data_IF_826573842044
#
_entry.id   IF_826573842044
#
_cell.length_a   1.000
_cell.length_b   1.000
_cell.length_c   1.000
_cell.angle_alpha   90.00
_cell.angle_beta   90.00
_cell.angle_gamma   90.00
#
_symmetry.space_group_name_H-M   'P 1'
#
loop_
_entity.id
_entity.type
_entity.pdbx_description
1 polymer ?
#
# COMPACT_ATOMS: atom_id res chain seq x y z
N UNK A 1 19.16 18.84 14.47
CA UNK A 1 19.07 18.44 13.27
C UNK A 1 18.30 18.98 12.53
N UNK A 2 17.95 19.60 11.27
CA UNK A 2 17.29 19.97 10.35
C UNK A 2 17.68 18.83 9.16
N UNK A 3 16.50 18.17 8.30
CA UNK A 3 17.16 17.44 7.37
C UNK A 3 15.49 17.81 6.12
N UNK A 4 16.34 17.90 5.16
CA UNK A 4 15.50 18.52 3.98
C UNK A 4 15.00 17.37 2.81
N UNK A 5 13.78 16.83 2.68
CA UNK A 5 13.94 15.69 2.16
C UNK A 5 12.39 15.93 1.20
N UNK A 6 12.63 15.53 0.29
CA UNK A 6 11.38 15.36 -1.29
C UNK A 6 10.17 14.22 -0.24
N UNK A 7 8.85 14.53 -0.99
CA UNK A 7 7.64 13.63 -0.60
C UNK A 7 8.31 12.28 -1.11
N UNK A 8 8.58 12.60 -1.89
CA UNK A 8 9.00 10.56 -2.58
C UNK A 8 10.56 10.17 -1.74
N UNK A 9 11.21 10.97 -1.70
CA UNK A 9 12.53 10.52 -0.30
C UNK A 9 11.62 9.68 1.05
N UNK A 10 10.15 10.46 1.56
CA UNK A 10 9.61 10.35 2.71
C UNK A 10 8.76 8.84 2.48
N UNK A 11 7.83 9.05 1.55
CA UNK A 11 7.09 7.68 0.88
C UNK A 11 8.23 6.43 0.58
N UNK A 12 9.37 6.62 -0.18
CA UNK A 12 10.44 5.34 0.13
C UNK A 12 10.70 5.10 1.07
N UNK A 13 11.40 5.68 2.58
CA UNK A 13 11.36 5.61 3.60
C UNK A 13 10.17 4.51 4.50
N UNK A 14 9.21 5.27 4.26
CA UNK A 14 7.48 4.73 4.81
C UNK A 14 7.41 3.46 4.35
N UNK A 15 7.94 2.84 3.11
CA UNK A 15 7.80 1.61 2.51
C UNK A 15 8.35 0.46 2.76
N UNK A 16 9.47 1.44 2.79
CA UNK A 16 11.31 0.67 3.32
C UNK A 16 10.56 -0.13 4.83
N UNK A 17 10.35 0.88 5.64
CA UNK A 17 10.15 0.78 7.20
C UNK A 17 8.96 -0.21 7.01
N UNK A 18 7.82 0.09 6.72
CA UNK A 18 6.83 -1.23 6.66
C UNK A 18 6.57 -2.48 6.01
N UNK A 19 7.51 -3.10 5.29
CA UNK A 19 8.45 -3.26 4.54
C UNK A 19 8.82 -4.40 5.65
N UNK A 20 9.93 -3.64 6.49
CA UNK A 20 10.77 -4.35 7.42
C UNK A 20 10.35 -4.52 8.59
N UNK A 21 9.28 -4.01 9.30
CA UNK A 21 8.35 -4.52 10.40
C UNK A 21 7.02 -5.40 9.72
N UNK A 22 6.62 -5.75 8.66
CA UNK A 22 6.22 -6.94 8.44
C UNK A 22 6.95 -7.93 8.23
N UNK A 23 8.17 -8.29 8.01
CA UNK A 23 8.90 -9.28 7.98
C UNK A 23 9.41 -9.69 9.16
N UNK A 24 9.58 -8.73 10.16
CA UNK A 24 10.14 -9.05 11.48
C UNK A 24 8.48 -9.30 12.44
N UNK A 25 7.28 -9.39 12.08
CA UNK A 25 6.66 -9.78 12.44
C UNK A 25 5.57 -8.86 13.53
N UNK A 26 6.13 -7.67 13.08
CA UNK A 26 6.08 -6.20 13.72
C UNK A 26 4.54 -5.79 14.11
N UNK A 27 4.38 -4.60 14.66
CA UNK A 27 2.77 -4.55 14.69
C UNK A 27 2.04 -3.70 13.07
N UNK A 28 1.16 -4.84 12.46
CA UNK A 28 0.50 -4.31 11.79
C UNK A 28 -0.37 -3.17 11.46
N UNK A 29 -0.59 -2.84 12.20
CA UNK A 29 -1.46 -1.71 12.50
C UNK A 29 -0.29 -0.47 12.15
N UNK A 30 0.81 -0.36 12.74
CA UNK A 30 2.22 0.20 12.24
C UNK A 30 2.73 0.17 10.81
N UNK A 31 2.44 -1.31 10.05
CA UNK A 31 2.82 -1.04 8.95
C UNK A 31 1.68 -0.82 7.93
N UNK A 32 0.44 -1.08 7.95
CA UNK A 32 -0.91 -0.46 7.16
C UNK A 32 -0.49 1.63 7.19
N UNK A 33 -0.45 2.11 8.71
CA UNK A 33 -0.63 3.52 8.53
C UNK A 33 0.73 3.97 8.07
N UNK A 34 1.99 3.33 8.04
CA UNK A 34 3.15 3.68 7.30
C UNK A 34 2.84 3.95 5.86
N UNK A 35 2.61 2.26 5.07
CA UNK A 35 1.87 1.89 3.92
C UNK A 35 0.97 2.97 3.77
N UNK A 36 -0.22 3.02 4.11
CA UNK A 36 -0.67 3.95 3.63
C UNK A 36 -0.81 5.50 3.55
N UNK A 37 0.27 6.33 4.01
CA UNK A 37 1.04 7.16 4.06
C UNK A 37 1.72 7.29 2.76
N UNK A 38 2.41 6.48 2.84
CA UNK A 38 3.73 6.05 1.40
C UNK A 38 2.25 6.29 0.15
N UNK A 39 1.73 5.53 0.20
CA UNK A 39 0.38 5.00 -0.99
C UNK A 39 -0.39 6.71 -1.77
N UNK A 40 -0.75 7.35 -0.05
CA UNK A 40 -2.01 8.47 -0.59
C UNK A 40 -0.96 9.90 -1.17
N UNK A 41 0.61 9.62 -0.51
CA UNK A 41 1.64 10.65 -1.13
C UNK A 41 1.97 10.44 -2.58
N UNK A 42 1.94 8.95 -3.07
CA UNK A 42 2.57 8.70 -4.29
C UNK A 42 0.95 8.93 -5.60
N UNK A 43 -0.07 8.71 -4.86
CA UNK A 43 -1.18 8.76 -5.38
C UNK A 43 -1.46 9.79 -5.82
N UNK A 44 -1.25 11.06 -4.36
CA UNK A 44 -1.34 12.66 -4.52
C UNK A 44 -0.45 12.89 -5.91
N UNK A 45 0.82 12.37 -5.73
CA UNK A 45 2.16 13.00 -6.97
C UNK A 45 1.47 12.59 -8.10
N UNK A 46 1.17 11.33 -8.20
CA UNK A 46 0.51 10.70 -9.85
C UNK A 46 -0.88 11.58 -10.24
N UNK A 47 -1.61 12.12 -9.21
CA UNK A 47 -2.78 12.90 -9.36
C UNK A 47 -2.52 14.53 -9.94
N UNK A 48 -1.48 14.93 -9.36
CA UNK A 48 -0.75 15.95 -10.15
C UNK A 48 0.46 16.38 -11.41
N UNK A 49 0.10 15.22 -12.11
CA UNK A 49 1.12 14.27 -12.96
C UNK A 49 -0.07 14.70 -14.15
N UNK A 50 -1.02 14.64 -13.67
CA UNK A 50 -2.57 14.28 -14.73
C UNK A 50 -2.89 13.11 -14.74
N UNK A 51 -2.04 11.92 -14.37
CA UNK A 51 -2.84 10.68 -14.34
C UNK A 51 -4.13 10.37 -13.45
N UNK A 52 -5.03 9.90 -14.07
CA UNK A 52 -6.84 9.84 -13.81
C UNK A 52 -7.00 8.09 -13.90
N UNK A 53 -7.76 7.62 -12.66
CA UNK A 53 -7.74 6.44 -12.58
C UNK A 53 -7.20 6.08 -12.13
N UNK A 54 -6.63 6.19 -11.02
CA UNK A 54 -5.30 5.46 -10.39
C UNK A 54 -5.61 4.01 -9.63
N UNK A 55 -6.58 4.25 -9.28
CA UNK A 55 -7.02 2.67 -8.55
C UNK A 55 -6.90 1.96 -9.86
N UNK A 56 -7.29 1.90 -11.07
CA UNK A 56 -8.03 0.94 -12.22
C UNK A 56 -5.92 0.53 -12.44
N UNK A 57 -5.32 1.74 -12.51
CA UNK A 57 -3.78 1.71 -13.01
C UNK A 57 -3.57 0.60 -11.81
N UNK A 58 -3.43 0.95 -10.73
CA UNK A 58 -2.97 0.19 -9.94
C UNK A 58 -3.03 -1.29 -10.24
N UNK A 59 -4.56 -1.82 -10.42
CA UNK A 59 -5.11 -3.06 -10.27
C UNK A 59 -4.52 -3.48 -11.29
N UNK A 60 -4.21 -2.68 -12.63
CA UNK A 60 -3.87 -3.05 -14.03
C UNK A 60 -2.24 -3.67 -13.73
N UNK A 61 -1.41 -2.63 -13.08
CA UNK A 61 -0.37 -2.64 -12.64
C UNK A 61 -0.13 -4.36 -12.10
N UNK A 62 -0.76 -4.60 -11.22
CA UNK A 62 -0.39 -5.83 -10.09
C UNK A 62 -0.69 -6.78 -11.12
N UNK A 63 -1.53 -6.95 -11.94
CA UNK A 63 -2.01 -7.71 -12.65
C UNK A 63 -0.77 -8.38 -13.94
N UNK A 64 -0.21 -7.15 -13.98
CA UNK A 64 1.29 -7.01 -15.02
C UNK A 64 2.21 -7.77 -14.34
N UNK A 65 2.40 -7.73 -13.25
CA UNK A 65 3.25 -8.22 -11.86
C UNK A 65 3.03 -9.36 -11.79
N UNK A 66 1.95 -10.04 -12.28
CA UNK A 66 1.78 -11.37 -11.78
C UNK A 66 0.60 -11.31 -10.39
N UNK A 67 0.12 -10.56 -9.76
CA UNK A 67 -0.56 -10.72 -8.88
C UNK A 67 -1.92 -10.39 -9.37
N UNK A 68 -2.72 -11.61 -9.02
CA UNK A 68 -3.63 -11.98 -9.84
C UNK A 68 -5.11 -11.27 -8.42
N UNK A 69 -5.43 -9.76 -8.76
CA UNK A 69 -6.61 -9.76 -8.41
C UNK A 69 -7.82 -10.04 -8.69
N UNK A 70 -9.00 -10.74 -8.04
CA UNK A 70 -10.08 -10.80 -9.03
C UNK A 70 -11.28 -9.62 -8.84
N UNK A 71 -11.00 -8.72 -8.14
CA UNK A 71 -12.05 -7.31 -8.76
C UNK A 71 -11.44 -5.87 -7.89
N UNK A 72 -11.14 -4.73 -8.35
CA UNK A 72 -11.01 -3.56 -7.44
C UNK A 72 -11.79 -3.73 -6.10
N UNK A 73 -12.57 -4.04 -5.64
CA UNK A 73 -13.10 -3.88 -4.49
C UNK A 73 -12.47 -4.50 -3.47
N UNK A 74 -11.11 -5.16 -3.96
CA UNK A 74 -10.05 -5.23 -2.78
C UNK A 74 -9.42 -4.83 -2.02
N UNK A 75 -8.90 -3.42 -3.64
CA UNK A 75 -8.46 -1.81 -3.51
C UNK A 75 -9.25 -1.17 -2.58
N UNK A 76 -10.68 -1.11 -2.50
CA UNK A 76 -11.61 0.01 -2.16
C UNK A 76 -11.61 -0.58 -0.68
N UNK A 77 -11.53 -1.74 -0.41
CA UNK A 77 -11.66 -2.34 1.55
C UNK A 77 -10.28 -1.65 2.04
N UNK A 78 -9.02 -1.99 1.69
CA UNK A 78 -8.18 -1.71 2.16
C UNK A 78 -8.03 -0.59 2.07
N UNK A 79 -8.27 0.74 1.09
CA UNK A 79 -8.57 2.58 2.02
C UNK A 79 -9.83 2.68 2.16
N UNK A 80 -10.81 2.07 2.88
CA UNK A 80 -11.80 2.26 4.21
C UNK A 80 -11.24 1.78 5.36
N UNK A 81 -10.35 0.80 5.59
CA UNK A 81 -9.66 0.38 6.68
C UNK A 81 -8.65 1.58 6.88
N UNK A 82 -7.62 1.93 5.72
CA UNK A 82 -6.77 3.12 6.05
C UNK A 82 -7.28 4.43 6.16
N UNK A 83 -8.22 4.64 6.13
CA UNK A 83 -8.97 6.11 6.69
C UNK A 83 -9.39 6.01 8.12
N UNK A 84 -10.37 4.45 8.49
CA UNK A 84 -10.47 4.18 9.66
C UNK A 84 -9.04 4.35 10.72
N UNK A 85 -7.56 4.13 10.29
CA UNK A 85 -6.95 4.04 11.45
C UNK A 85 -6.36 5.56 11.29
N UNK A 86 -7.18 6.73 10.51
CA UNK A 86 -6.55 8.18 11.00
C UNK A 86 -7.45 8.97 11.50
N UNK A 87 -8.98 8.58 11.21
CA UNK A 87 -10.26 9.31 11.83
C UNK A 87 -10.96 8.82 13.20
N UNK A 88 -11.01 9.81 13.54
CA UNK A 88 -11.90 9.31 14.76
C UNK A 88 -12.90 10.90 15.17
N UNK A 89 -13.49 11.30 14.07
CA UNK A 89 -14.93 12.27 14.31
C UNK A 89 -15.78 11.43 14.75
N UNK A 90 -16.63 10.20 13.99
CA UNK A 90 -17.45 9.88 14.42
C UNK A 90 -17.02 8.36 15.51
N UNK A 91 -18.20 8.75 16.54
CA UNK A 91 -17.64 7.34 17.45
C UNK A 91 -18.64 5.83 16.79
N UNK A 92 -18.96 5.65 15.59
CA UNK A 92 -19.63 4.39 15.05
C UNK A 92 -18.37 4.17 14.45
N UNK A 93 -17.00 4.57 14.23
CA UNK A 93 -15.68 4.19 14.02
C UNK A 93 -14.63 3.50 14.56
N UNK A 94 -15.46 3.62 16.01
CA UNK A 94 -14.23 3.24 17.20
C UNK A 94 -13.90 1.88 17.11
N UNK A 95 -14.77 0.78 16.56
CA UNK A 95 -14.59 -0.14 16.04
C UNK A 95 -14.43 -0.29 15.25
N UNK A 96 -13.48 -1.55 14.46
CA UNK A 96 -12.97 -1.85 13.08
C UNK A 96 -12.62 -3.35 13.44
N UNK A 97 -12.95 -3.64 11.94
CA UNK A 97 -12.22 -5.05 11.75
C UNK A 97 -10.54 -4.77 11.15
N UNK A 98 -9.83 -5.58 11.70
CA UNK A 98 -8.56 -5.54 10.71
C UNK A 98 -7.89 -6.97 10.47
N UNK A 99 -7.01 -7.03 9.16
CA UNK A 99 -6.59 -8.67 9.36
C UNK A 99 -5.43 -7.88 8.32
N UNK A 100 -4.32 -9.10 8.57
CA UNK A 100 -3.03 -9.33 8.08
C UNK A 100 -3.18 -9.01 6.41
N UNK A 101 -4.19 -9.56 6.08
CA UNK A 101 -4.37 -9.08 4.23
C UNK A 101 -4.40 -7.89 3.92
N UNK A 102 -5.23 -6.95 4.96
CA UNK A 102 -5.47 -5.61 4.35
C UNK A 102 -4.10 -4.81 4.66
N UNK A 103 -3.28 -5.06 5.36
CA UNK A 103 -2.07 -4.57 5.85
C UNK A 103 -1.24 -4.88 4.25
N UNK A 104 -1.31 -6.35 3.87
CA UNK A 104 -0.81 -6.61 2.64
C UNK A 104 -0.79 -5.76 1.60
N UNK A 105 -1.95 -5.60 1.42
CA UNK A 105 -2.56 -5.08 0.18
C UNK A 105 -1.92 -3.47 0.16
N UNK A 106 -2.36 -3.08 1.53
CA UNK A 106 -1.95 -1.11 1.70
C UNK A 106 -0.73 -1.05 0.93
N UNK A 107 0.25 -2.41 1.52
CA UNK A 107 1.65 -2.50 1.24
C UNK A 107 2.22 -2.25 -0.45
N UNK A 108 1.42 -3.76 -0.80
CA UNK A 108 1.17 -4.05 -2.51
C UNK A 108 1.28 -2.22 -2.76
N UNK A 109 -0.11 -1.88 -2.61
CA UNK A 109 -0.17 -0.12 -3.12
C UNK A 109 0.37 0.94 -3.04
N UNK A 110 1.14 0.64 -2.25
CA UNK A 110 2.02 1.37 -1.84
C UNK A 110 3.18 1.75 -2.79
N UNK A 111 3.86 0.12 -3.12
CA UNK A 111 5.11 -0.40 -4.10
C UNK A 111 4.36 0.28 -5.15
N UNK A 112 3.52 -0.43 -5.90
CA UNK A 112 2.71 -0.11 -7.40
C UNK A 112 2.81 1.30 -7.67
N UNK A 113 2.17 2.30 -6.71
CA UNK A 113 2.16 3.51 -7.12
C UNK A 113 3.86 4.00 -7.17
N UNK A 114 4.46 4.19 -6.04
CA UNK A 114 5.63 4.42 -6.18
C UNK A 114 6.82 3.56 -7.55
N UNK A 115 6.61 3.14 -7.57
CA UNK A 115 6.64 2.03 -9.76
C UNK A 115 5.99 3.04 -10.56
N UNK A 116 4.39 3.35 -10.83
CA UNK A 116 3.88 4.20 -11.48
C UNK A 116 4.40 5.34 -11.70
N UNK A 117 5.13 5.79 -10.88
CA UNK A 117 5.89 7.86 -10.88
C UNK A 117 6.97 7.13 -11.69
N UNK A 118 7.35 6.17 -12.55
CA UNK A 118 9.49 6.43 -12.48
C UNK A 118 9.76 6.02 -11.80
N UNK A 119 9.69 5.83 -10.74
CA UNK A 119 11.12 5.35 -9.51
C UNK A 119 10.99 3.74 -9.42
N UNK A 120 12.71 3.64 -9.56
CA UNK A 120 12.98 2.50 -9.64
C UNK A 120 12.61 1.93 -8.16
N UNK A 121 12.07 0.37 -8.69
CA UNK A 121 11.97 -0.02 -6.90
C UNK A 121 13.36 -0.88 -6.61
N UNK A 122 13.32 -0.96 -5.11
CA UNK A 122 14.38 -1.19 -4.17
C UNK A 122 14.54 -3.11 -4.43
N UNK A 123 15.50 -2.87 -3.34
CA UNK A 123 15.39 -4.91 -3.76
C UNK A 123 14.59 -5.34 -2.76
N UNK A 124 14.37 -4.64 -1.72
CA UNK A 124 13.18 -5.13 -0.73
C UNK A 124 12.28 -5.02 -1.61
N UNK A 125 11.51 -4.05 -2.01
CA UNK A 125 10.43 -3.82 -2.37
C UNK A 125 9.91 -4.92 -3.61
N UNK A 126 10.88 -5.48 -4.22
CA UNK A 126 11.08 -6.36 -5.25
C UNK A 126 10.90 -7.79 -4.77
N UNK A 127 11.84 -8.23 -3.58
CA UNK A 127 11.21 -8.89 -2.99
C UNK A 127 10.15 -9.11 -1.54
N UNK A 128 9.76 -8.23 -1.14
CA UNK A 128 8.11 -8.07 -0.88
C UNK A 128 7.35 -8.64 -2.15
N UNK A 129 6.86 -8.11 -3.21
CA UNK A 129 6.27 -8.01 -4.43
C UNK A 129 6.38 -9.81 -4.85
N UNK A 130 7.85 -10.34 -4.79
CA UNK A 130 8.42 -11.85 -5.48
C UNK A 130 7.34 -12.73 -3.85
N UNK A 131 7.40 -12.32 -2.83
CA UNK A 131 7.05 -13.02 -1.71
C UNK A 131 5.48 -13.31 -1.54
N UNK A 132 4.69 -11.76 -1.74
CA UNK A 132 3.28 -11.91 -2.02
C UNK A 132 3.25 -12.43 -2.93
N UNK A 133 3.25 -13.18 -4.31
CA UNK A 133 2.79 -13.14 -5.27
C UNK A 133 3.37 -15.16 -4.86
N UNK A 134 4.51 -15.76 -4.25
CA UNK A 134 4.49 -16.93 -3.79
C UNK A 134 3.72 -17.32 -2.77
N UNK A 135 3.71 -16.72 -1.87
CA UNK A 135 2.28 -16.78 -0.70
C UNK A 135 0.83 -16.73 -0.98
N UNK A 136 0.44 -16.05 -1.86
CA UNK A 136 -0.78 -16.27 -2.19
C UNK A 136 -1.61 -15.59 -1.81
N UNK A 137 -1.42 -14.75 -0.36
CA UNK A 137 -2.02 -14.09 0.33
C UNK A 137 -2.79 -13.13 -0.52
N UNK A 138 -2.91 -12.62 -1.54
CA UNK A 138 -4.09 -11.55 -2.45
C UNK A 138 -4.68 -12.79 -3.77
N UNK A 139 -4.87 -13.44 -3.42
CA UNK A 139 -5.17 -14.44 -4.73
C UNK A 139 -6.14 -14.62 -4.72
N UNK A 140 -7.12 -14.88 -3.33
CA UNK A 140 -7.92 -15.99 -2.96
C UNK A 140 -9.02 -14.64 -1.89
N UNK A 141 -9.83 -13.80 -3.56
CA UNK A 141 -10.92 -12.95 -2.92
C UNK A 141 -12.14 -13.82 -2.96
N UNK A 142 -12.25 -14.85 -3.07
CA UNK A 142 -13.59 -15.66 -3.40
C UNK A 142 -14.07 -16.68 -2.28
N UNK A 143 -13.80 -16.21 -1.22
CA UNK A 143 -14.04 -16.63 0.27
C UNK A 143 -15.31 -15.45 0.48
#
# INVERSE_FOLDING_TARGET
MKVRLTKLQAAKRQIQTAIDLYFLHGDLISVMTLAGAAEEICGNVLARNGKKNILSMMFDESRRLGLNFTSQDVYNRSSVLRNALKHAKDSKEDQFQFDEEAAVLMLVRAVINFQLLGEKLTIEMEKFITWVKTHGLLINDQS
#
